data_IF_953042478666
#
_entry.id   IF_953042478666
#
_cell.length_a   1.000
_cell.length_b   1.000
_cell.length_c   1.000
_cell.angle_alpha   90.00
_cell.angle_beta   90.00
_cell.angle_gamma   90.00
#
_symmetry.space_group_name_H-M   'P 1'
#
loop_
_entity.id
_entity.type
_entity.pdbx_description
1 polymer ?
#
# COMPACT_ATOMS: atom_id res chain seq x y z
N UNK A 1 18.31 7.93 22.04
CA UNK A 1 18.60 7.28 20.98
C UNK A 1 18.52 7.22 19.88
N UNK A 2 19.75 7.53 18.54
CA UNK A 2 19.62 7.19 17.13
C UNK A 2 19.18 5.64 17.01
N UNK A 3 17.88 5.36 16.58
CA UNK A 3 17.98 3.91 16.19
C UNK A 3 18.96 3.89 14.59
N UNK A 4 19.68 3.41 14.68
CA UNK A 4 20.47 2.98 13.18
C UNK A 4 19.47 2.51 12.14
N UNK A 5 19.41 3.47 11.10
CA UNK A 5 18.83 2.62 9.87
C UNK A 5 19.53 1.41 9.28
N UNK A 6 18.50 0.56 9.44
CA UNK A 6 19.22 -0.44 8.79
C UNK A 6 18.64 -0.54 7.54
N UNK A 7 19.47 -0.74 6.75
CA UNK A 7 19.04 -0.51 5.32
C UNK A 7 18.76 -2.23 4.50
N UNK A 8 17.88 -2.22 3.46
CA UNK A 8 17.50 -3.14 2.54
C UNK A 8 18.79 -4.11 2.15
N UNK A 9 19.09 -5.01 2.03
CA UNK A 9 20.16 -5.51 1.46
C UNK A 9 20.07 -5.51 -0.27
N UNK A 10 20.88 -5.74 -0.90
CA UNK A 10 20.78 -5.63 -2.44
C UNK A 10 19.78 -6.96 -3.05
N UNK A 11 19.44 -7.95 -2.59
CA UNK A 11 18.62 -8.71 -3.13
C UNK A 11 17.37 -8.32 -2.66
N UNK A 12 17.22 -7.96 -1.92
CA UNK A 12 15.50 -7.34 -1.13
C UNK A 12 14.93 -6.16 -2.04
N UNK A 13 15.93 -5.49 -2.07
CA UNK A 13 15.79 -3.79 -3.03
C UNK A 13 15.59 -4.43 -4.45
N UNK A 14 15.90 -5.89 -5.37
CA UNK A 14 15.97 -5.87 -6.21
C UNK A 14 14.86 -7.12 -6.31
N UNK A 15 14.29 -7.54 -5.24
CA UNK A 15 12.71 -8.30 -4.92
C UNK A 15 11.80 -7.49 -4.98
N UNK A 16 11.85 -5.92 -4.33
CA UNK A 16 10.66 -5.02 -3.89
C UNK A 16 10.80 -4.17 -5.53
N UNK A 17 11.92 -3.90 -5.68
CA UNK A 17 11.74 -3.33 -7.85
C UNK A 17 11.46 -4.76 -8.56
N UNK A 18 11.02 -5.75 -8.65
CA UNK A 18 10.59 -6.68 -9.52
C UNK A 18 9.30 -6.50 -9.26
N UNK A 19 8.85 -6.69 -8.09
CA UNK A 19 7.35 -6.39 -7.13
C UNK A 19 6.80 -5.24 -8.43
N UNK A 20 7.24 -4.09 -8.77
CA UNK A 20 6.83 -2.94 -9.15
C UNK A 20 6.57 -3.11 -10.60
N UNK A 21 7.15 -3.72 -10.77
CA UNK A 21 7.27 -3.94 -12.30
C UNK A 21 6.15 -5.69 -12.43
N UNK A 22 5.96 -6.02 -11.67
CA UNK A 22 4.68 -6.73 -11.70
C UNK A 22 3.50 -6.19 -11.91
N UNK A 23 2.77 -5.41 -13.28
CA UNK A 23 1.69 -4.84 -13.42
C UNK A 23 0.38 -5.86 -13.59
N UNK A 24 0.01 -6.07 -12.68
CA UNK A 24 -1.31 -6.75 -12.88
C UNK A 24 -2.47 -6.64 -14.02
N UNK A 25 -2.11 -5.63 -14.47
CA UNK A 25 -3.04 -5.33 -15.69
C UNK A 25 -4.83 -5.14 -15.60
N UNK A 26 -5.00 -4.83 -14.59
CA UNK A 26 -6.98 -4.61 -14.68
C UNK A 26 -7.02 -3.40 -15.09
N UNK A 27 -5.84 -2.57 -15.51
CA UNK A 27 -6.41 -1.20 -15.93
C UNK A 27 -7.02 -0.90 -17.54
N UNK A 28 -7.38 -2.40 -18.20
CA UNK A 28 -8.48 -2.49 -18.86
C UNK A 28 -10.20 -2.45 -18.39
N UNK A 29 -9.61 -2.41 -17.34
CA UNK A 29 -11.18 -2.44 -16.91
C UNK A 29 -11.55 -0.98 -16.50
N UNK A 30 -10.70 0.29 -16.75
CA UNK A 30 -11.09 1.18 -16.51
C UNK A 30 -10.23 1.88 -15.32
N UNK A 31 -11.17 3.11 -14.41
CA UNK A 31 -10.64 3.43 -13.21
C UNK A 31 -10.26 2.37 -12.17
N UNK A 32 -11.23 1.68 -11.99
CA UNK A 32 -11.53 0.79 -11.13
C UNK A 32 -10.18 -0.32 -11.50
N UNK A 33 -10.15 -0.45 -12.33
CA UNK A 33 -8.93 -1.57 -12.90
C UNK A 33 -7.27 -1.08 -12.53
N UNK A 34 -7.02 0.38 -12.74
CA UNK A 34 -6.09 1.17 -12.23
C UNK A 34 -5.74 1.50 -10.35
N UNK A 35 -6.82 1.73 -9.73
CA UNK A 35 -6.92 1.40 -8.56
C UNK A 35 -6.47 0.37 -7.79
N UNK A 36 -6.83 -0.94 -8.58
CA UNK A 36 -6.51 -2.26 -8.28
C UNK A 36 -5.06 -2.71 -8.70
N UNK A 37 -4.89 -2.24 -9.51
CA UNK A 37 -3.21 -2.32 -10.45
C UNK A 37 -2.53 -1.90 -9.17
N UNK A 38 -2.86 -0.67 -8.47
CA UNK A 38 -1.84 -0.16 -7.70
C UNK A 38 -2.20 -0.24 -6.85
N UNK A 39 -3.18 -0.61 -5.86
CA UNK A 39 -3.51 -1.31 -4.69
C UNK A 39 -2.77 -2.55 -4.56
N UNK A 40 -3.07 -3.17 -5.30
CA UNK A 40 -2.23 -4.69 -5.04
C UNK A 40 -0.60 -4.91 -5.02
N UNK A 41 -0.02 -3.85 -5.58
CA UNK A 41 1.43 -2.95 -5.31
C UNK A 41 2.00 -2.74 -3.98
N UNK A 42 0.97 -1.86 -3.64
CA UNK A 42 1.37 -0.98 -2.19
C UNK A 42 0.77 -2.48 -1.45
N UNK A 43 0.25 -3.33 -1.67
CA UNK A 43 0.04 -4.65 -0.48
C UNK A 43 0.94 -5.63 -0.38
N UNK A 44 1.40 -5.56 -1.82
CA UNK A 44 2.55 -6.83 -1.90
C UNK A 44 3.93 -6.45 -1.07
N UNK A 45 4.20 -4.93 -1.35
CA UNK A 45 5.21 -4.49 -0.89
C UNK A 45 5.27 -4.04 0.39
N UNK A 46 4.12 -3.85 0.79
CA UNK A 46 4.18 -3.45 2.63
C UNK A 46 4.24 -5.18 3.01
N UNK A 47 3.50 -6.16 2.55
CA UNK A 47 3.74 -7.75 3.25
C UNK A 47 5.43 -7.87 3.09
N UNK A 48 5.86 -7.60 2.20
CA UNK A 48 7.79 -7.44 2.20
C UNK A 48 8.81 -7.04 3.25
N UNK A 49 8.07 -5.97 3.15
CA UNK A 49 8.22 -4.97 3.98
C UNK A 49 8.57 -5.54 5.27
N UNK A 50 7.53 -5.98 6.31
CA UNK A 50 6.82 -6.44 7.25
C UNK A 50 8.01 -8.21 7.27
N UNK A 51 7.91 -8.43 6.80
CA UNK A 51 8.66 -9.67 6.34
C UNK A 51 10.35 -9.79 7.09
N UNK A 52 10.56 -8.47 5.79
CA UNK A 52 12.21 -8.76 5.82
C UNK A 52 12.41 -7.75 7.59
N UNK A 53 11.62 -7.28 7.97
CA UNK A 53 11.63 -6.90 9.34
C UNK A 53 11.42 -7.63 10.13
N UNK A 54 10.63 -8.95 10.01
CA UNK A 54 10.15 -10.18 10.93
C UNK A 54 10.99 -11.22 11.22
N UNK A 55 11.17 -11.57 9.56
CA UNK A 55 11.30 -12.87 8.95
C UNK A 55 10.46 -13.75 8.97
N UNK A 56 8.64 -13.25 9.39
CA UNK A 56 7.78 -14.62 9.67
C UNK A 56 6.68 -14.17 8.48
N UNK A 57 6.61 -15.32 7.71
CA UNK A 57 6.15 -15.50 6.17
C UNK A 57 4.70 -15.43 6.84
N UNK A 58 3.49 -15.54 7.27
CA UNK A 58 2.67 -15.26 8.06
C UNK A 58 2.50 -13.86 8.31
N UNK A 59 1.89 -12.41 7.39
CA UNK A 59 1.76 -11.33 7.69
C UNK A 59 0.77 -11.16 7.39
N UNK A 60 0.11 -10.26 8.52
CA UNK A 60 -1.42 -9.56 8.66
C UNK A 60 -1.16 -7.75 8.57
N UNK A 61 -1.52 -7.32 8.09
CA UNK A 61 -1.29 -6.30 7.46
C UNK A 61 -2.03 -5.43 8.47
N UNK A 62 -1.11 -4.71 9.56
CA UNK A 62 -1.31 -3.66 10.12
C UNK A 62 -0.78 -2.47 10.03
N UNK A 63 -1.59 -1.31 10.51
CA UNK A 63 -0.92 -0.03 10.07
C UNK A 63 -0.14 0.08 11.25
N UNK A 64 0.45 -0.61 12.44
CA UNK A 64 1.44 -0.36 12.78
C UNK A 64 2.46 -1.09 13.01
N UNK A 65 2.36 -2.11 12.32
CA UNK A 65 3.47 -2.97 11.28
C UNK A 65 4.05 -2.34 10.45
N UNK A 66 3.30 -2.06 9.31
CA UNK A 66 3.40 -1.29 8.51
C UNK A 66 4.44 0.16 8.78
N UNK A 67 3.99 0.86 9.59
CA UNK A 67 4.45 2.01 10.58
C UNK A 67 6.00 1.87 10.81
N UNK A 68 6.44 0.80 11.86
CA UNK A 68 7.21 -0.16 12.56
C UNK A 68 8.40 -0.32 11.27
N UNK A 69 8.10 -1.08 10.02
CA UNK A 69 9.14 -1.63 9.20
C UNK A 69 8.95 -0.20 8.41
N UNK A 70 8.57 1.19 8.16
CA UNK A 70 8.94 2.05 7.27
C UNK A 70 9.81 2.88 7.88
N UNK A 71 9.34 3.13 9.13
CA UNK A 71 10.60 4.15 10.00
C UNK A 71 12.02 3.29 10.46
N UNK A 72 12.06 2.10 10.18
CA UNK A 72 13.23 1.28 9.76
C UNK A 72 14.39 1.25 8.61
N UNK A 73 13.17 1.15 7.69
CA UNK A 73 14.09 1.28 6.05
C UNK A 73 13.88 2.42 5.87
N UNK A 74 13.29 3.66 5.98
CA UNK A 74 12.44 4.35 5.01
C UNK A 74 12.70 5.76 6.25
N UNK A 75 13.07 6.22 7.12
CA UNK A 75 13.04 6.83 8.12
C UNK A 75 12.71 8.45 7.90
N UNK A 76 13.57 9.04 6.77
CA UNK A 76 13.49 9.72 6.30
C UNK A 76 12.21 9.75 5.64
N UNK A 77 11.37 9.15 4.92
CA UNK A 77 10.30 9.25 4.42
C UNK A 77 9.11 8.98 5.08
N UNK A 78 8.95 8.61 6.50
CA UNK A 78 7.92 8.04 7.15
C UNK A 78 7.06 9.13 7.49
N UNK A 79 7.22 10.24 7.72
CA UNK A 79 5.96 11.00 7.98
C UNK A 79 5.44 11.61 6.60
N UNK A 80 5.92 11.41 5.72
CA UNK A 80 5.49 11.71 3.81
C UNK A 80 4.10 10.95 3.49
N UNK A 81 4.58 9.57 4.08
CA UNK A 81 3.40 8.44 3.66
C UNK A 81 2.63 8.64 4.62
N UNK A 82 1.16 8.68 3.39
CA UNK A 82 0.02 8.69 4.63
C UNK A 82 -0.51 6.97 4.53
N UNK A 83 0.54 6.27 5.58
CA UNK A 83 0.01 4.57 6.04
C UNK A 83 -1.59 4.51 6.17
N UNK A 84 -2.17 5.31 6.73
CA UNK A 84 -3.21 5.18 7.01
C UNK A 84 -4.44 5.11 6.14
N UNK A 85 -3.59 6.60 5.32
CA UNK A 85 -5.07 6.31 4.00
C UNK A 85 -5.07 5.13 3.06
N UNK A 86 -3.78 4.23 3.24
CA UNK A 86 -3.94 3.47 2.35
C UNK A 86 -4.08 2.10 3.23
N UNK A 87 -3.86 1.81 4.34
CA UNK A 87 -3.80 0.47 4.48
C UNK A 87 -4.51 0.25 5.95
N UNK A 88 -4.81 1.70 6.66
CA UNK A 88 -5.97 1.23 7.93
C UNK A 88 -7.81 0.27 7.29
N UNK A 89 -7.86 -0.36 7.91
CA UNK A 89 -9.50 -1.19 8.01
C UNK A 89 -10.17 -1.15 8.69
N UNK A 90 -10.07 0.09 9.54
CA UNK A 90 -11.11 0.17 10.79
C UNK A 90 -12.44 1.41 10.43
N UNK A 91 -13.42 0.03 10.78
CA UNK A 91 -14.62 0.76 9.94
C UNK A 91 -15.44 1.97 10.30
N UNK A 92 -14.57 2.93 10.99
CA UNK A 92 -14.87 4.07 11.36
C UNK A 92 -15.35 5.03 10.44
N UNK A 93 -14.49 4.86 9.40
CA UNK A 93 -14.82 5.81 8.50
C UNK A 93 -16.35 6.00 7.34
N UNK A 94 -16.71 7.36 7.58
CA UNK A 94 -17.79 8.15 7.09
C UNK A 94 -18.20 7.51 5.42
N UNK A 95 -19.28 7.75 4.60
CA UNK A 95 -18.74 7.71 3.26
C UNK A 95 -18.55 8.88 2.81
N UNK A 96 -17.45 8.51 1.16
CA UNK A 96 -16.63 9.28 1.04
C UNK A 96 -15.38 9.57 1.19
N UNK A 97 -15.32 8.89 2.75
CA UNK A 97 -13.80 8.94 2.85
C UNK A 97 -13.05 7.75 3.38
N UNK A 98 -13.74 6.64 2.54
CA UNK A 98 -13.18 5.14 2.96
C UNK A 98 -11.45 5.14 2.18
N UNK A 99 -10.66 4.31 3.25
CA UNK A 99 -9.15 4.29 2.53
C UNK A 99 -8.95 3.91 1.59
N UNK A 100 -7.97 3.12 0.55
CA UNK A 100 -7.84 2.44 0.09
C UNK A 100 -7.93 0.78 -0.10
N UNK A 101 -7.71 0.34 1.13
CA UNK A 101 -7.81 -1.57 1.88
C UNK A 101 -9.07 -1.08 1.77
N UNK A 102 -9.89 0.17 2.84
CA UNK A 102 -11.44 -0.13 3.00
C UNK A 102 -12.38 -0.53 1.45
N UNK A 103 -11.97 0.32 0.31
CA UNK A 103 -12.64 0.50 -0.52
C UNK A 103 -12.30 -1.23 -1.38
N UNK A 104 -11.20 -1.66 -1.67
CA UNK A 104 -10.76 -2.52 -1.76
C UNK A 104 -11.47 -3.63 -0.94
N UNK A 105 -11.58 -3.91 -0.09
CA UNK A 105 -12.00 -4.93 0.71
C UNK A 105 -14.11 -4.79 0.21
N UNK A 106 -14.96 -3.54 0.30
CA UNK A 106 -16.14 -3.46 0.18
C UNK A 106 -16.05 -3.86 -1.37
N UNK A 107 -15.43 -3.24 -2.45
CA UNK A 107 -15.63 -3.81 -3.69
C UNK A 107 -15.36 -5.53 -4.12
N UNK A 108 -14.65 -6.52 -3.30
CA UNK A 108 -14.23 -7.64 -3.62
C UNK A 108 -15.28 -8.28 -2.93
N UNK A 109 -15.22 -8.27 -1.63
CA UNK A 109 -16.63 -9.22 -0.92
C UNK A 109 -17.88 -8.62 -0.97
N UNK A 110 -18.27 -7.43 -1.26
CA UNK A 110 -19.67 -6.94 -1.54
C UNK A 110 -20.12 -6.77 -2.90
N UNK A 111 -19.06 -7.00 -4.06
CA UNK A 111 -19.05 -5.94 -5.24
C UNK A 111 -20.47 -4.80 -4.87
N UNK A 112 -19.81 -3.86 -4.46
CA UNK A 112 -20.79 -2.68 -3.63
C UNK A 112 -20.53 -1.34 -4.76
N UNK A 113 -21.75 -1.68 -5.16
CA UNK A 113 -21.79 -0.18 -6.46
C UNK A 113 -21.26 1.11 -5.78
N UNK A 114 -21.71 1.22 -4.64
CA UNK A 114 -21.15 2.24 -4.15
C UNK A 114 -20.13 2.77 -3.60
N UNK A 115 -19.05 1.61 -3.50
CA UNK A 115 -18.14 1.66 -3.21
C UNK A 115 -17.07 1.52 -5.15
N UNK A 116 -17.75 1.43 -5.47
CA UNK A 116 -17.15 1.40 -7.05
C UNK A 116 -17.21 2.75 -7.54
N UNK A 117 -18.54 3.04 -7.05
CA UNK A 117 -18.38 4.82 -7.85
C UNK A 117 -17.30 5.76 -6.59
N UNK A 118 -17.29 5.19 -5.38
CA UNK A 118 -16.37 6.07 -4.67
C UNK A 118 -15.44 5.57 -5.08
N UNK A 119 -15.04 4.86 -5.39
CA UNK A 119 -13.70 4.73 -6.40
C UNK A 119 -13.37 5.39 -7.40
N UNK A 120 -14.08 5.64 -8.27
CA UNK A 120 -14.15 6.19 -10.25
C UNK A 120 -14.12 7.58 -9.60
N UNK A 121 -14.46 8.28 -8.46
CA UNK A 121 -14.83 9.69 -8.27
C UNK A 121 -13.71 10.16 -7.26
N UNK A 122 -12.84 9.48 -6.72
CA UNK A 122 -11.59 9.14 -5.83
C UNK A 122 -10.30 9.04 -6.61
N UNK A 123 -10.57 8.54 -7.79
CA UNK A 123 -9.34 7.46 -7.93
C UNK A 123 -8.02 8.72 -8.26
N UNK A 124 -8.25 9.87 -8.55
CA UNK A 124 -7.10 11.01 -8.54
C UNK A 124 -6.46 10.50 -6.88
N UNK A 125 -7.16 11.06 -5.74
CA UNK A 125 -6.21 11.49 -4.86
C UNK A 125 -6.04 10.23 -4.16
N UNK A 126 -6.43 8.88 -4.42
CA UNK A 126 -6.61 7.66 -4.10
C UNK A 126 -5.35 6.90 -4.28
N UNK A 127 -4.65 7.09 -6.15
CA UNK A 127 -3.75 7.12 -6.77
C UNK A 127 -2.65 7.87 -6.15
N UNK A 128 -2.73 9.00 -5.94
CA UNK A 128 -1.94 10.21 -5.44
C UNK A 128 -0.79 9.25 -3.79
N UNK A 129 -1.64 9.01 -3.11
CA UNK A 129 -1.70 8.54 -1.89
C UNK A 129 -0.62 7.06 -1.93
N UNK A 130 -1.34 6.26 -3.10
CA UNK A 130 -0.37 4.81 -3.23
C UNK A 130 0.55 5.13 -4.06
N UNK A 131 0.78 6.28 -4.77
CA UNK A 131 2.69 6.30 -5.41
C UNK A 131 3.25 6.90 -4.46
N UNK A 132 2.69 7.94 -3.63
CA UNK A 132 3.57 8.43 -2.74
C UNK A 132 3.98 7.21 -2.02
N UNK A 133 3.23 5.92 -1.30
CA UNK A 133 4.23 4.38 -1.08
C UNK A 133 5.02 4.21 -2.31
N UNK A 134 4.59 4.07 -2.94
CA UNK A 134 5.10 3.29 -4.30
C UNK A 134 7.00 3.82 -4.59
N UNK A 135 6.33 4.68 -4.63
CA UNK A 135 7.71 5.90 -4.96
C UNK A 135 8.85 5.43 -4.43
N UNK A 136 8.84 5.03 -2.64
CA UNK A 136 9.88 4.60 -1.74
C UNK A 136 10.90 3.40 -2.87
N UNK A 137 10.11 2.42 -3.37
CA UNK A 137 11.00 1.62 -3.88
C UNK A 137 11.45 2.01 -5.29
N UNK A 138 10.99 2.64 -6.02
CA UNK A 138 11.19 3.23 -7.23
C UNK A 138 12.73 3.80 -7.04
N UNK A 139 12.88 4.27 -6.36
CA UNK A 139 14.17 4.92 -5.56
C UNK A 139 15.18 4.16 -4.94
N UNK A 140 14.86 2.91 -4.70
CA UNK A 140 16.08 1.67 -4.47
C UNK A 140 17.02 1.51 -5.30
#
# INVERSE_FOLDING_TARGET
MSKKKEELTGPQKKELKKILRLNPNFSAQGKLGEFFDSYLLCEATARKLIYYKTGKDHITLYTKSIDSALKRFFPNNFDSIPVNKIFDSSLKTNRNNKTCRQLRNAYIHNLSKKDRTEIENRITPLKEDMQKWLSLFEAL
#
